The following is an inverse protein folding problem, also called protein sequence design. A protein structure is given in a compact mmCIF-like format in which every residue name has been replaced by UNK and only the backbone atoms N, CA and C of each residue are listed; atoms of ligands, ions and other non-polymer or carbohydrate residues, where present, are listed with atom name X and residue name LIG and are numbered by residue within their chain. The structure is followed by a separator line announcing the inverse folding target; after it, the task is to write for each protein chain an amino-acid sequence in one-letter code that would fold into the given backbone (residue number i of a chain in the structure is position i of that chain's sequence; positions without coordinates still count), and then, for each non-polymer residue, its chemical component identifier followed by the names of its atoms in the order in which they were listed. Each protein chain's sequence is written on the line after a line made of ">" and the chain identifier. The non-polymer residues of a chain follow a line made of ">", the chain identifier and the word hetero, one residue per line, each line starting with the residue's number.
data_IF_698555220973
#
_entry.id   IF_698555220973
#
_cell.length_a   1.000
_cell.length_b   1.000
_cell.length_c   1.000
_cell.angle_alpha   90.00
_cell.angle_beta   90.00
_cell.angle_gamma   90.00
#
_symmetry.space_group_name_H-M   'P 1'
#
loop_
_entity.id
_entity.type
_entity.pdbx_description
1 polymer ?
#
# COMPACT_ATOMS: atom_id res chain seq x y z
N UNK A 1 37.21 -45.40 13.08
CA UNK A 1 37.23 -44.14 12.10
C UNK A 1 36.36 -42.53 12.02
N UNK A 2 36.82 -41.72 12.39
CA UNK A 2 35.53 -40.95 12.55
C UNK A 2 36.21 -39.54 11.51
N UNK A 3 35.48 -39.48 10.40
CA UNK A 3 35.13 -38.52 9.53
C UNK A 3 34.17 -37.45 9.64
N UNK A 4 34.74 -36.43 9.88
CA UNK A 4 33.88 -35.06 10.24
C UNK A 4 33.85 -34.22 9.17
N UNK A 5 32.66 -35.01 8.06
CA UNK A 5 32.57 -33.71 7.10
C UNK A 5 31.69 -32.41 7.41
N UNK A 6 33.13 -30.72 7.56
CA UNK A 6 32.69 -29.70 7.67
C UNK A 6 32.35 -29.47 6.57
N UNK A 7 30.88 -29.03 6.06
CA UNK A 7 30.18 -28.25 5.05
C UNK A 7 30.34 -26.58 5.27
N UNK A 8 31.39 -25.96 4.52
CA UNK A 8 31.06 -24.27 4.77
C UNK A 8 30.22 -23.50 3.91
N UNK A 9 29.12 -23.10 3.87
CA UNK A 9 28.48 -22.18 3.09
C UNK A 9 28.74 -21.45 1.81
N UNK A 10 27.85 -21.00 1.38
CA UNK A 10 27.42 -19.88 1.11
C UNK A 10 25.99 -19.31 0.23
N UNK A 11 25.53 -18.56 0.99
CA UNK A 11 23.89 -17.81 0.68
C UNK A 11 24.15 -16.61 0.38
N UNK A 12 24.20 -16.30 -1.06
CA UNK A 12 24.18 -15.33 -1.84
C UNK A 12 22.52 -14.40 -1.73
N UNK A 13 23.00 -13.40 -0.81
CA UNK A 13 22.22 -12.30 -0.59
C UNK A 13 21.66 -11.86 -1.95
N UNK A 14 21.01 -11.61 -2.81
CA UNK A 14 20.44 -10.70 -3.62
C UNK A 14 20.17 -9.65 -3.02
N UNK A 15 20.67 -8.68 -3.13
CA UNK A 15 19.72 -7.26 -2.78
C UNK A 15 19.28 -6.45 -4.23
N UNK A 16 17.96 -7.17 -4.54
CA UNK A 16 17.14 -6.17 -5.22
C UNK A 16 16.55 -5.03 -4.85
N UNK A 17 16.91 -4.03 -5.04
CA UNK A 17 16.13 -2.58 -4.74
C UNK A 17 15.95 -2.35 -5.66
N UNK A 18 14.64 -2.69 -5.70
CA UNK A 18 13.34 -1.93 -6.93
C UNK A 18 12.84 -0.75 -6.54
N UNK A 19 14.02 0.20 -6.36
CA UNK A 19 13.49 1.72 -6.86
C UNK A 19 12.55 2.34 -7.64
N UNK A 20 11.53 2.20 -7.20
CA UNK A 20 10.40 2.54 -7.88
C UNK A 20 9.96 3.84 -7.88
N UNK A 21 10.28 5.04 -9.30
CA UNK A 21 10.76 5.90 -9.52
C UNK A 21 8.87 6.32 -9.21
N UNK A 22 9.02 6.59 -7.61
CA UNK A 22 7.36 8.03 -7.90
C UNK A 22 7.94 9.57 -7.54
N UNK A 23 7.86 9.57 -8.89
CA UNK A 23 7.73 11.19 -9.22
C UNK A 23 6.38 11.82 -8.47
N UNK A 24 7.27 12.67 -7.81
CA UNK A 24 6.58 13.57 -6.83
C UNK A 24 5.85 14.69 -7.27
N UNK A 25 4.78 14.37 -7.96
CA UNK A 25 3.66 15.40 -8.27
C UNK A 25 2.83 16.14 -7.32
N UNK A 26 3.60 17.28 -7.17
CA UNK A 26 3.12 18.14 -6.59
C UNK A 26 1.70 18.81 -7.03
N UNK A 27 1.67 18.70 -8.24
CA UNK A 27 0.24 19.24 -9.28
C UNK A 27 -1.14 18.37 -8.91
N UNK A 28 -0.46 16.73 -8.83
CA UNK A 28 -1.75 16.11 -7.99
C UNK A 28 -1.94 16.26 -6.74
N UNK A 29 -0.83 16.69 -5.54
CA UNK A 29 -1.72 16.97 -4.33
C UNK A 29 -2.21 18.10 -4.49
N UNK A 30 -2.27 19.15 -5.34
CA UNK A 30 -3.47 20.67 -5.27
C UNK A 30 -4.37 20.15 -5.55
N UNK A 31 -5.20 19.37 -6.65
CA UNK A 31 -5.95 19.30 -7.07
C UNK A 31 -7.21 18.13 -6.35
N UNK A 32 -5.73 17.44 -5.01
CA UNK A 32 -6.80 15.92 -4.42
C UNK A 32 -6.84 17.11 -2.94
N UNK A 33 -6.40 17.95 -2.60
CA UNK A 33 -6.90 18.72 -1.56
C UNK A 33 -7.94 19.34 -1.35
N UNK A 34 -8.45 19.19 -2.64
CA UNK A 34 -9.96 20.05 -2.94
C UNK A 34 -11.34 19.01 -2.92
N UNK A 35 -10.84 17.49 -3.14
CA UNK A 35 -11.66 16.91 -2.89
C UNK A 35 -12.27 16.04 -1.95
N UNK A 36 -10.41 16.25 -0.78
CA UNK A 36 -10.98 16.49 0.86
C UNK A 36 -11.60 17.10 1.13
N UNK A 37 -11.76 18.57 0.84
CA UNK A 37 -12.19 19.89 1.21
C UNK A 37 -13.72 19.63 0.81
N UNK A 38 -14.56 18.50 0.13
CA UNK A 38 -16.24 18.35 -0.15
C UNK A 38 -16.85 16.94 0.60
N UNK A 39 -15.33 15.84 1.28
CA UNK A 39 -16.07 14.94 2.16
C UNK A 39 -15.45 14.98 2.68
N UNK A 40 -15.31 15.01 4.58
CA UNK A 40 -14.79 14.61 5.65
C UNK A 40 -14.27 13.41 5.63
N UNK A 41 -13.29 13.08 6.35
CA UNK A 41 -12.05 11.20 6.43
C UNK A 41 -13.70 10.26 7.01
N UNK A 42 -13.83 10.92 7.77
CA UNK A 42 -15.00 9.89 8.04
C UNK A 42 -16.06 9.44 7.28
N UNK A 43 -16.47 10.29 6.17
CA UNK A 43 -17.08 9.64 5.25
C UNK A 43 -16.74 9.25 4.16
N UNK A 44 -15.25 9.27 4.02
CA UNK A 44 -14.61 8.82 3.06
C UNK A 44 -14.16 7.54 3.54
N UNK A 45 -14.18 7.03 4.49
CA UNK A 45 -13.81 5.80 5.32
C UNK A 45 -15.04 4.64 5.30
N UNK A 46 -15.89 5.89 5.15
CA UNK A 46 -17.67 4.91 5.23
C UNK A 46 -17.52 3.98 3.90
N UNK A 47 -17.27 3.82 2.98
CA UNK A 47 -17.20 3.81 1.49
C UNK A 47 -16.56 2.44 1.76
N UNK A 48 -17.91 1.13 1.56
CA UNK A 48 -17.69 -0.09 1.54
C UNK A 48 -17.44 -0.86 0.83
N UNK A 49 -17.52 -0.46 -0.36
CA UNK A 49 -16.05 -0.69 -1.51
C UNK A 49 -15.01 -0.86 -1.55
N UNK A 50 -14.63 0.85 -1.10
CA UNK A 50 -13.10 0.30 -0.87
C UNK A 50 -12.60 -0.02 0.32
N UNK A 51 -13.33 -0.13 1.39
CA UNK A 51 -13.03 -1.22 2.52
C UNK A 51 -13.02 -2.38 1.75
N UNK A 52 -13.86 -3.39 1.02
CA UNK A 52 -13.61 -4.70 0.86
C UNK A 52 -12.17 -4.75 -0.14
N UNK A 53 -12.07 -3.80 -1.13
CA UNK A 53 -10.98 -3.88 -1.58
C UNK A 53 -9.56 -3.46 -0.94
N UNK A 54 -9.70 -2.44 0.10
CA UNK A 54 -8.47 -2.32 0.40
C UNK A 54 -8.37 -3.88 1.70
N UNK A 55 -9.25 -4.60 2.25
CA UNK A 55 -9.05 -5.54 2.80
C UNK A 55 -8.60 -6.91 1.68
N UNK A 56 -9.37 -7.16 0.68
CA UNK A 56 -8.65 -7.83 -0.44
C UNK A 56 -7.14 -7.91 -0.69
N UNK A 57 -6.75 -6.30 -1.22
CA UNK A 57 -5.27 -6.54 -1.02
C UNK A 57 -4.32 -7.08 0.26
N UNK A 58 -4.99 -6.63 0.81
CA UNK A 58 -4.13 -6.70 2.42
C UNK A 58 -4.35 -8.41 2.80
N UNK A 59 -5.24 -9.14 2.69
CA UNK A 59 -5.59 -10.54 2.54
C UNK A 59 -4.59 -11.16 1.80
N UNK A 60 -4.87 -10.59 0.28
CA UNK A 60 -4.15 -11.36 -0.86
C UNK A 60 -3.28 -10.42 -2.11
N UNK A 61 -2.47 -10.31 -0.87
CA UNK A 61 -1.71 -9.26 -1.17
C UNK A 61 -0.91 -9.77 -2.77
N UNK A 62 0.13 -11.11 -2.48
CA UNK A 62 0.44 -11.40 -3.83
C UNK A 62 -0.27 -12.80 -4.77
N UNK A 63 -1.48 -12.59 -4.32
CA UNK A 63 -2.16 -13.66 -5.29
C UNK A 63 -2.79 -12.40 -6.55
N UNK A 64 -3.53 -12.96 -7.68
CA UNK A 64 -4.28 -12.09 -8.49
C UNK A 64 -5.30 -11.42 -8.04
N UNK A 65 -5.85 -11.71 -7.52
CA UNK A 65 -6.79 -11.09 -6.69
C UNK A 65 -6.83 -9.90 -6.09
N UNK A 66 -5.54 -10.17 -5.20
CA UNK A 66 -5.06 -8.80 -4.51
C UNK A 66 -4.41 -7.78 -5.89
N UNK A 67 -3.45 -8.42 -6.69
CA UNK A 67 -3.20 -7.90 -7.66
C UNK A 67 -4.34 -6.84 -8.54
N UNK A 68 -5.22 -7.55 -8.46
CA UNK A 68 -6.72 -7.08 -9.22
C UNK A 68 -7.42 -5.66 -8.57
N UNK A 69 -7.51 -6.11 -6.97
CA UNK A 69 -7.74 -5.15 -5.67
C UNK A 69 -7.05 -3.91 -5.97
N UNK A 70 -5.58 -4.04 -6.26
CA UNK A 70 -4.77 -2.85 -5.78
C UNK A 70 -5.20 -2.19 -7.48
N UNK A 71 -5.55 -2.59 -8.40
CA UNK A 71 -5.72 -1.81 -10.06
C UNK A 71 -7.02 -1.09 -9.42
N UNK A 72 -7.83 -1.86 -9.14
CA UNK A 72 -9.66 -1.00 -8.95
C UNK A 72 -8.91 -0.15 -7.61
N UNK A 73 -8.20 0.24 -6.78
CA UNK A 73 -7.89 0.77 -5.76
C UNK A 73 -6.94 2.23 -6.62
N UNK A 74 -6.28 2.01 -7.79
CA UNK A 74 -5.53 3.15 -8.14
C UNK A 74 -6.93 4.38 -8.68
N UNK A 75 -7.90 4.17 -8.60
CA UNK A 75 -8.71 5.40 -8.93
C UNK A 75 -8.62 6.18 -7.69
N UNK A 76 -9.53 7.84 -8.42
CA UNK A 76 -9.34 8.80 -7.36
C UNK A 76 -9.87 8.29 -6.09
N UNK A 77 -10.86 7.66 -6.08
CA UNK A 77 -11.35 7.15 -4.74
C UNK A 77 -10.76 6.50 -3.88
N UNK A 78 -10.00 5.32 -4.43
CA UNK A 78 -8.97 4.12 -3.51
C UNK A 78 -7.94 5.08 -3.68
N UNK A 79 -7.47 6.22 -3.64
CA UNK A 79 -6.32 6.95 -3.56
C UNK A 79 -6.40 8.32 -2.42
N UNK A 80 -8.13 8.55 -2.42
CA UNK A 80 -8.58 9.00 -1.42
C UNK A 80 -9.30 8.55 -0.36
N UNK A 81 -9.22 7.56 0.11
CA UNK A 81 -9.38 6.71 0.88
C UNK A 81 -8.18 5.52 1.75
N UNK A 82 -7.33 5.70 1.02
CA UNK A 82 -5.93 5.50 1.14
C UNK A 82 -4.95 6.65 2.15
N UNK A 83 -5.46 7.85 1.70
CA UNK A 83 -5.05 9.14 2.33
C UNK A 83 -5.72 9.55 3.44
N UNK A 84 -7.18 8.89 3.31
CA UNK A 84 -8.13 9.32 4.67
C UNK A 84 -7.59 7.52 5.81
N UNK A 85 -7.09 7.03 5.51
CA UNK A 85 -6.67 5.63 6.51
C UNK A 85 -5.34 6.29 6.85
N UNK A 86 -4.47 7.42 6.53
CA UNK A 86 -3.15 7.50 6.73
C UNK A 86 -3.56 9.05 7.88
N UNK A 87 -4.08 9.55 7.48
CA UNK A 87 -4.93 11.00 7.96
C UNK A 87 -5.11 10.51 9.27
N UNK A 88 -6.32 9.30 9.24
CA UNK A 88 -6.55 8.66 10.44
C UNK A 88 -5.43 7.93 11.37
N UNK A 89 -4.58 7.06 10.95
CA UNK A 89 -3.40 6.60 11.69
C UNK A 89 -2.56 7.89 12.38
N UNK A 90 -2.44 9.06 11.60
CA UNK A 90 -1.45 9.82 12.01
C UNK A 90 -2.43 10.50 13.68
N UNK A 91 -3.71 11.14 13.48
CA UNK A 91 -4.81 11.30 14.22
C UNK A 91 -5.05 10.71 15.73
N UNK A 92 -4.44 9.43 15.10
CA UNK A 92 -5.32 8.03 16.51
C UNK A 92 -3.53 7.86 17.20
N UNK A 93 -2.42 8.20 16.41
CA UNK A 93 -1.33 8.13 16.84
C UNK A 93 -0.26 9.62 18.07
N UNK A 94 -1.03 10.41 17.55
CA UNK A 94 -0.81 11.78 18.77
C UNK A 94 -1.51 12.16 19.88
#
# INVERSE_FOLDING_TARGET
>A
MKTLIKFAAAFTLSTSVLAGNMSDNKDMKEMHNQMMDKLSVEEILQNEDMQRLHREMTRNAMSEGGFEARVQMMTEEGRAYHKALKQRQKNTAG
#
